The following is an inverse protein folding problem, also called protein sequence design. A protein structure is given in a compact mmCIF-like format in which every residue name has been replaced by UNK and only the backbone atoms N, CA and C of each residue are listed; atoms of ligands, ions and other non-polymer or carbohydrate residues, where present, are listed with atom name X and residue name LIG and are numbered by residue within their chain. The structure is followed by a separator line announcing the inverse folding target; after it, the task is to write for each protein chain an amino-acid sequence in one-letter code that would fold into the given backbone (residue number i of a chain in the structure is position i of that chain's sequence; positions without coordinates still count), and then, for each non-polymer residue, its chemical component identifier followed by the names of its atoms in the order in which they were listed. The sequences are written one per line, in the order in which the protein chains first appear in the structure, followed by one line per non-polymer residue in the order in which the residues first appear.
data_IF_678267963463
#
_entry.id   IF_678267963463
#
_cell.length_a   1.000
_cell.length_b   1.000
_cell.length_c   1.000
_cell.angle_alpha   90.00
_cell.angle_beta   90.00
_cell.angle_gamma   90.00
#
_symmetry.space_group_name_H-M   'P 1'
#
loop_
_entity.id
_entity.type
_entity.pdbx_description
1 polymer ?
#
# COMPACT_ATOMS: atom_id res chain seq x y z
N UNK A 1 -3.26 8.32 23.60
CA UNK A 1 -1.56 8.38 23.86
C UNK A 1 -1.47 8.99 22.17
N UNK A 2 -0.65 9.81 22.74
CA UNK A 2 0.21 10.90 21.40
C UNK A 2 1.29 10.20 21.15
N UNK A 3 0.96 10.03 19.72
CA UNK A 3 2.08 9.31 18.96
C UNK A 3 3.19 10.61 19.13
N UNK A 4 4.50 9.99 19.17
CA UNK A 4 5.98 10.36 19.46
C UNK A 4 5.79 11.24 17.95
N UNK A 5 5.98 12.48 17.21
CA UNK A 5 6.25 13.10 16.31
C UNK A 5 7.47 12.50 15.63
N UNK A 6 7.71 11.58 14.52
CA UNK A 6 8.94 11.10 14.79
C UNK A 6 9.66 12.50 13.25
N UNK A 7 10.95 12.53 13.45
CA UNK A 7 11.35 13.95 12.72
C UNK A 7 11.32 13.54 11.16
N UNK A 8 10.57 14.47 10.62
CA UNK A 8 10.60 14.63 8.92
C UNK A 8 12.37 14.71 8.02
N UNK A 9 12.56 13.97 7.80
CA UNK A 9 14.02 14.19 6.71
C UNK A 9 13.33 14.15 5.29
N UNK A 10 14.39 14.58 4.21
CA UNK A 10 14.41 15.11 2.92
C UNK A 10 14.02 13.37 2.15
N UNK A 11 14.55 12.31 2.71
CA UNK A 11 14.58 11.34 2.61
C UNK A 11 12.86 10.80 2.84
N UNK A 12 11.99 11.08 3.88
CA UNK A 12 10.91 10.57 3.89
C UNK A 12 9.82 11.59 2.83
N UNK A 13 10.23 12.53 3.13
CA UNK A 13 9.15 13.69 2.28
C UNK A 13 9.45 12.75 0.64
N UNK A 14 10.69 12.92 -0.11
CA UNK A 14 10.05 12.38 -1.03
C UNK A 14 9.59 11.23 -1.29
N UNK A 15 9.90 10.05 -0.83
CA UNK A 15 9.12 8.62 -0.25
C UNK A 15 7.26 8.85 -0.41
N UNK A 16 7.61 9.84 0.54
CA UNK A 16 5.69 10.14 0.92
C UNK A 16 4.95 10.52 -0.06
N UNK A 17 5.98 11.66 -0.87
CA UNK A 17 5.77 12.58 -1.68
C UNK A 17 5.51 11.76 -3.09
N UNK A 18 6.26 10.80 -3.44
CA UNK A 18 6.41 9.72 -4.54
C UNK A 18 5.01 8.90 -4.42
N UNK A 19 5.02 8.49 -3.36
CA UNK A 19 3.55 7.36 -2.98
C UNK A 19 2.24 8.38 -3.09
N UNK A 20 2.35 9.47 -2.86
CA UNK A 20 0.95 10.33 -2.36
C UNK A 20 0.66 10.66 -4.48
N UNK A 21 1.93 11.42 -4.75
CA UNK A 21 1.69 11.76 -5.96
C UNK A 21 1.17 10.59 -7.28
N UNK A 22 1.58 9.01 -6.90
CA UNK A 22 1.41 8.59 -8.15
C UNK A 22 -0.40 7.92 -7.79
N UNK A 23 -0.56 7.89 -6.47
CA UNK A 23 -1.84 7.51 -6.09
C UNK A 23 -2.29 6.50 -6.43
N UNK A 24 -0.93 5.43 -6.52
CA UNK A 24 -0.50 4.24 -6.37
C UNK A 24 -0.10 3.09 -5.61
N UNK A 25 -0.13 2.05 -5.44
CA UNK A 25 0.62 1.15 -4.52
C UNK A 25 2.26 0.62 -5.93
N UNK A 26 3.44 0.80 -5.12
CA UNK A 26 4.60 1.16 -5.74
C UNK A 26 4.98 -0.38 -4.79
N UNK A 27 6.23 -1.23 -5.99
CA UNK A 27 7.04 -1.85 -5.25
C UNK A 27 8.33 -1.09 -4.62
N UNK A 28 9.00 -1.88 -3.65
CA UNK A 28 10.59 -0.85 -3.04
C UNK A 28 11.44 -0.83 -4.59
N UNK A 29 11.41 -1.71 -5.62
CA UNK A 29 12.48 -1.39 -6.93
C UNK A 29 12.17 -0.38 -7.66
N UNK A 30 10.61 0.03 -7.66
CA UNK A 30 9.79 1.06 -8.32
C UNK A 30 10.09 2.29 -8.10
N UNK A 31 9.91 2.46 -6.32
CA UNK A 31 10.38 3.73 -5.67
C UNK A 31 11.79 3.92 -5.68
N UNK A 32 12.84 3.22 -5.92
CA UNK A 32 14.06 3.29 -6.19
C UNK A 32 13.95 4.15 -7.16
N UNK A 33 13.95 3.29 -8.67
CA UNK A 33 13.56 4.00 -9.82
C UNK A 33 13.29 5.40 -9.85
N UNK A 34 12.23 5.54 -9.31
CA UNK A 34 11.39 6.76 -9.32
C UNK A 34 11.91 7.72 -8.47
N UNK A 35 12.62 7.77 -7.10
CA UNK A 35 12.76 8.90 -6.22
C UNK A 35 14.19 9.18 -7.02
N UNK A 36 14.06 11.26 -6.81
CA UNK A 36 14.22 11.98 -6.97
C UNK A 36 16.06 12.30 -6.39
N UNK A 37 16.02 11.63 -5.21
CA UNK A 37 17.02 11.68 -4.58
C UNK A 37 18.18 10.75 -3.84
N UNK A 38 19.21 10.58 -4.03
CA UNK A 38 19.79 9.00 -3.88
C UNK A 38 20.09 8.68 -2.69
N UNK A 39 18.94 7.76 -2.36
CA UNK A 39 18.75 6.99 -1.37
C UNK A 39 19.26 6.22 -1.55
N UNK A 40 19.62 4.97 -0.53
CA UNK A 40 19.72 3.64 -0.60
C UNK A 40 18.65 2.86 -0.46
N UNK A 41 19.10 1.85 -1.31
CA UNK A 41 17.85 0.45 -1.23
C UNK A 41 17.59 0.82 1.05
N UNK A 42 18.12 0.28 1.53
CA UNK A 42 18.55 0.14 2.73
C UNK A 42 17.65 1.07 3.50
N UNK A 43 18.03 2.31 3.02
CA UNK A 43 16.87 3.40 3.82
C UNK A 43 15.81 3.54 3.29
N UNK A 44 15.40 3.14 2.01
CA UNK A 44 13.76 3.35 1.80
C UNK A 44 13.41 2.32 2.33
N UNK A 45 13.47 0.85 2.47
CA UNK A 45 12.90 0.08 3.09
C UNK A 45 12.39 0.42 4.91
N UNK A 46 13.94 1.04 5.35
CA UNK A 46 13.63 1.38 6.54
C UNK A 46 12.10 2.45 6.49
N UNK A 47 12.13 3.35 5.97
CA UNK A 47 11.16 4.49 5.91
C UNK A 47 10.06 4.12 5.75
N UNK A 48 9.85 2.62 4.50
CA UNK A 48 8.66 2.58 4.33
C UNK A 48 8.16 1.73 5.25
N UNK A 49 8.62 1.11 6.25
CA UNK A 49 8.47 0.14 7.37
C UNK A 49 8.29 0.90 8.58
N UNK A 50 8.58 2.22 8.57
CA UNK A 50 8.41 3.10 9.98
C UNK A 50 7.08 3.90 9.40
N UNK A 51 6.97 4.30 8.06
CA UNK A 51 5.47 4.30 7.79
C UNK A 51 4.50 3.64 7.54
N UNK A 52 5.08 2.34 7.75
CA UNK A 52 4.02 1.01 7.65
C UNK A 52 2.97 0.65 9.37
N UNK A 53 4.54 0.98 10.22
CA UNK A 53 3.96 0.94 11.78
C UNK A 53 3.41 2.40 12.13
N UNK A 54 3.55 3.92 11.93
CA UNK A 54 2.84 4.94 11.86
C UNK A 54 1.47 4.96 11.30
N UNK A 55 0.91 3.58 10.39
CA UNK A 55 -0.38 3.66 9.54
C UNK A 55 -0.70 4.72 8.19
N UNK A 56 0.27 5.08 8.07
CA UNK A 56 0.62 6.37 6.63
C UNK A 56 0.73 5.80 5.42
N UNK A 57 1.68 4.50 5.83
CA UNK A 57 1.49 3.67 4.36
C UNK A 57 0.51 1.69 4.07
N UNK A 58 0.10 1.22 3.68
CA UNK A 58 -0.26 0.06 3.41
C UNK A 58 0.87 -1.25 2.74
N UNK A 59 0.89 -1.54 3.37
CA UNK A 59 1.71 -2.78 2.87
C UNK A 59 0.75 -3.95 1.89
N UNK A 60 0.99 -4.24 0.98
CA UNK A 60 -0.02 -4.81 -0.04
C UNK A 60 1.63 -6.30 -0.61
N UNK A 61 0.95 -7.41 0.12
CA UNK A 61 1.49 -8.58 -0.74
C UNK A 61 0.70 -9.17 -1.97
N UNK A 62 1.21 -9.27 -2.92
CA UNK A 62 1.14 -9.44 -4.55
C UNK A 62 1.14 -11.18 -4.76
N UNK A 63 0.00 -11.75 -5.20
CA UNK A 63 0.22 -12.99 -6.00
C UNK A 63 1.61 -13.23 -6.04
N UNK A 64 2.72 -12.52 -6.85
CA UNK A 64 3.94 -12.77 -6.98
C UNK A 64 4.98 -12.99 -5.84
N UNK A 65 4.11 -12.53 -4.60
CA UNK A 65 5.13 -12.56 -3.16
C UNK A 65 5.83 -11.31 -3.44
N UNK A 66 5.56 -10.47 -4.07
CA UNK A 66 6.52 -8.83 -4.03
C UNK A 66 5.61 -7.99 -3.06
N UNK A 67 6.32 -7.19 -2.13
CA UNK A 67 5.63 -6.29 -1.17
C UNK A 67 5.16 -4.74 -2.32
N UNK A 68 4.09 -4.48 -1.99
CA UNK A 68 3.99 -3.04 -2.77
C UNK A 68 3.51 -2.18 -1.61
N UNK A 69 3.69 -0.64 -1.65
CA UNK A 69 3.31 -0.15 -0.74
C UNK A 69 2.44 1.38 -0.90
N UNK A 70 1.22 1.58 -0.13
CA UNK A 70 0.21 2.52 -1.01
C UNK A 70 0.14 3.98 0.14
N UNK A 71 0.09 4.68 -0.34
CA UNK A 71 -1.13 5.91 0.71
C UNK A 71 -1.85 5.79 0.16
N UNK A 72 -2.84 5.84 1.57
CA UNK A 72 -4.29 5.29 1.15
C UNK A 72 -4.76 6.58 1.98
N UNK A 73 -5.26 7.84 1.78
CA UNK A 73 -5.92 8.63 2.54
C UNK A 73 -7.41 8.31 3.15
N UNK A 74 -7.99 7.77 1.76
CA UNK A 74 -9.09 7.05 2.40
C UNK A 74 -9.74 6.06 3.45
N UNK A 75 -8.25 5.14 3.83
CA UNK A 75 -8.09 4.18 4.76
C UNK A 75 -7.55 5.05 6.05
N UNK A 76 -7.29 6.17 6.48
CA UNK A 76 -7.57 6.82 7.75
C UNK A 76 -8.81 7.12 7.87
N UNK A 77 -9.84 7.32 6.96
CA UNK A 77 -11.15 7.57 7.00
C UNK A 77 -11.82 6.74 7.90
N UNK A 78 -13.04 7.26 9.23
CA UNK A 78 -13.43 5.98 9.63
C UNK A 78 -14.98 5.54 9.21
N UNK A 79 -15.20 6.37 7.88
CA UNK A 79 -16.10 5.58 6.69
C UNK A 79 -15.75 4.90 5.82
N UNK A 80 -14.35 4.27 5.73
CA UNK A 80 -13.68 3.86 5.00
C UNK A 80 -13.19 2.64 5.81
N UNK A 81 -13.81 0.98 4.77
CA UNK A 81 -13.78 -0.02 5.79
C UNK A 81 -12.44 -0.54 5.96
N UNK A 82 -11.91 -0.82 7.31
CA UNK A 82 -10.71 -1.21 7.42
C UNK A 82 -10.21 -2.25 6.86
N UNK A 83 -10.96 -3.72 6.39
CA UNK A 83 -10.74 -4.59 6.03
C UNK A 83 -11.72 -4.40 4.43
N UNK A 84 -10.65 -4.09 3.27
CA UNK A 84 -11.08 -3.63 2.09
C UNK A 84 -9.86 -4.12 1.15
N UNK A 85 -10.31 -4.77 -0.12
CA UNK A 85 -9.98 -5.34 -0.96
C UNK A 85 -8.79 -4.55 -1.58
N UNK A 86 -7.58 -4.82 -2.08
CA UNK A 86 -6.88 -4.32 -3.00
C UNK A 86 -7.03 -5.09 -4.76
N UNK A 87 -6.80 -4.52 -5.47
CA UNK A 87 -6.83 -5.05 -6.82
C UNK A 87 -5.84 -4.83 -7.61
N UNK A 88 -5.00 -6.04 -7.97
CA UNK A 88 -3.89 -6.10 -8.81
C UNK A 88 -4.18 -6.43 -10.65
N UNK A 89 -4.00 -5.02 -11.54
CA UNK A 89 -3.98 -5.66 -12.76
C UNK A 89 -2.77 -6.14 -13.21
N UNK A 90 -3.28 -6.81 -14.06
CA UNK A 90 -2.57 -7.79 -14.79
C UNK A 90 -1.91 -7.20 -16.16
N UNK A 91 -2.22 -6.25 -16.38
CA UNK A 91 -2.10 -5.52 -17.38
C UNK A 91 -1.41 -4.92 -17.36
N UNK A 92 -1.59 -3.37 -16.77
CA UNK A 92 -0.74 -2.69 -16.49
C UNK A 92 -0.22 -2.35 -14.89
N UNK A 93 0.16 -3.86 -14.13
CA UNK A 93 0.63 -3.87 -13.19
C UNK A 93 0.20 -2.51 -11.90
N UNK A 94 -1.05 -2.31 -12.05
CA UNK A 94 -0.71 -1.30 -10.78
C UNK A 94 -1.70 -2.41 -9.52
N UNK A 95 -1.31 -1.73 -8.40
CA UNK A 95 -2.04 -2.11 -7.01
C UNK A 95 -3.19 -1.35 -6.78
N UNK A 96 -4.45 -0.83 -6.13
CA UNK A 96 -5.39 0.07 -5.71
C UNK A 96 -6.19 -0.34 -5.09
N UNK A 97 -6.76 0.19 -4.15
CA UNK A 97 -7.56 0.02 -2.96
C UNK A 97 -8.67 0.26 -3.59
N UNK A 98 -9.79 -0.69 -3.30
CA UNK A 98 -11.26 -0.85 -3.65
C UNK A 98 -11.87 -0.42 -2.22
N UNK A 99 -12.79 0.46 -2.29
CA UNK A 99 -13.61 0.89 -1.47
C UNK A 99 -14.85 -0.17 -0.76
N UNK A 100 -14.77 -1.62 -1.19
CA UNK A 100 -15.34 -2.05 -0.53
C UNK A 100 -15.06 -3.03 0.61
N UNK A 101 -15.71 -3.42 1.58
CA UNK A 101 -15.38 -4.10 2.62
C UNK A 101 -15.37 -5.77 2.61
N UNK A 102 -14.50 -6.34 3.08
CA UNK A 102 -14.21 -7.58 3.05
C UNK A 102 -15.13 -8.47 3.96
N UNK A 103 -16.15 -9.08 3.35
CA UNK A 103 -16.84 -9.92 4.58
C UNK A 103 -16.55 -11.37 4.43
N UNK A 104 -15.82 -12.08 5.73
CA UNK A 104 -15.85 -13.55 5.63
C UNK A 104 -16.05 -14.47 7.14
N UNK A 105 -16.42 -14.97 7.41
CA UNK A 105 -16.43 -15.90 8.44
C UNK A 105 -15.21 -16.71 8.67
N UNK A 106 -14.56 -17.27 9.76
CA UNK A 106 -13.69 -17.46 10.43
C UNK A 106 -13.81 -19.08 11.36
N UNK A 107 -13.63 -19.91 11.29
CA UNK A 107 -14.33 -21.01 11.72
C UNK A 107 -14.07 -20.75 13.75
N UNK A 108 -14.98 -21.12 14.47
CA UNK A 108 -14.65 -20.86 16.48
C UNK A 108 -13.08 -21.04 16.85
N UNK A 109 -12.97 -20.58 17.31
CA UNK A 109 -11.15 -20.75 18.03
C UNK A 109 -9.97 -19.80 17.08
N UNK A 110 -10.47 -19.56 16.03
CA UNK A 110 -9.64 -19.10 15.30
C UNK A 110 -9.24 -17.15 15.25
N UNK A 111 -8.34 -17.11 15.65
CA UNK A 111 -7.59 -15.73 16.23
C UNK A 111 -7.11 -14.65 14.61
N UNK A 112 -8.04 -14.14 13.64
CA UNK A 112 -7.51 -13.61 12.63
C UNK A 112 -6.21 -11.98 13.42
N UNK A 113 -5.06 -12.12 12.84
CA UNK A 113 -4.29 -10.97 13.16
C UNK A 113 -4.09 -9.93 12.06
N UNK A 114 -4.30 -10.67 11.05
CA UNK A 114 -3.89 -10.09 10.07
C UNK A 114 -4.76 -10.32 8.63
N UNK A 115 -5.44 -9.35 7.66
CA UNK A 115 -5.77 -9.74 6.34
C UNK A 115 -4.99 -9.11 5.29
N UNK A 116 -5.20 -10.45 4.38
CA UNK A 116 -4.02 -9.77 2.54
C UNK A 116 -4.99 -9.95 1.48
N UNK A 117 -6.49 -9.67 1.31
CA UNK A 117 -7.37 -9.54 0.02
C UNK A 117 -6.73 -8.77 -0.70
N UNK A 118 -5.89 -9.45 -1.53
CA UNK A 118 -5.93 -8.71 -3.23
C UNK A 118 -6.41 -9.75 -4.91
N UNK A 119 -6.95 -9.02 -4.97
CA UNK A 119 -8.35 -9.48 -6.15
C UNK A 119 -7.15 -9.44 -7.58
N UNK A 120 -6.72 -10.42 -8.29
CA UNK A 120 -5.81 -10.65 -9.69
C UNK A 120 -6.70 -10.41 -10.61
N UNK A 121 -6.59 -9.57 -11.50
CA UNK A 121 -7.57 -10.00 -13.04
C UNK A 121 -7.18 -8.46 -13.58
N UNK A 122 -8.33 -8.09 -14.50
CA UNK A 122 -7.82 -7.25 -15.44
C UNK A 122 -8.35 -5.86 -14.59
N UNK A 123 -8.04 -4.43 -14.64
CA UNK A 123 -9.04 -3.17 -14.32
C UNK A 123 -9.78 -2.90 -15.27
N UNK A 124 -11.07 -2.09 -14.50
CA UNK A 124 -11.80 -1.51 -15.53
C UNK A 124 -11.37 -1.00 -16.84
N UNK A 125 -10.21 0.06 -16.76
CA UNK A 125 -9.58 0.93 -17.64
C UNK A 125 -8.85 0.26 -18.46
N UNK A 126 -8.14 -1.21 -18.06
CA UNK A 126 -7.56 -1.94 -19.29
C UNK A 126 -8.61 -3.06 -19.63
N UNK A 127 -9.81 -2.93 -19.22
CA UNK A 127 -10.94 -3.88 -19.51
C UNK A 127 -11.46 -2.93 -20.78
N UNK A 128 -11.56 -1.89 -20.50
CA UNK A 128 -12.24 -0.52 -21.99
C UNK A 128 -11.50 -0.97 -23.07
N UNK A 129 -10.18 -1.32 -22.72
CA UNK A 129 -9.31 -1.22 -24.29
C UNK A 129 -8.87 -2.10 -24.59
N UNK A 130 -9.61 -3.44 -25.01
CA UNK A 130 -9.45 -4.83 -25.04
C UNK A 130 -10.70 -4.50 -26.42
#
# INVERSE_FOLDING_TARGET
MLKMKRRNTPSKDAVLELLTRTGKAMSRDAIEKNIDLPIDRATIYRILNRFCEDGQVHKIVAEDGKQYFAVCIKCDDKAFPQNHFHFRCKKCNTIECLPQAVHFSVPEGYHVESINCVLTGICKDCAKAT
#
